data_IF_862449097925
#
_entry.id   IF_862449097925
#
_cell.length_a   1.000
_cell.length_b   1.000
_cell.length_c   1.000
_cell.angle_alpha   90.00
_cell.angle_beta   90.00
_cell.angle_gamma   90.00
#
_symmetry.space_group_name_H-M   'P 1'
#
loop_
_entity.id
_entity.type
_entity.pdbx_description
1 polymer ?
#
# COMPACT_ATOMS: atom_id res chain seq x y z
N UNK A 1 3.28 15.22 -18.52
CA UNK A 1 4.80 14.45 -18.19
C UNK A 1 4.89 13.56 -19.75
N UNK A 2 6.11 13.75 -20.55
CA UNK A 2 6.30 13.15 -21.77
C UNK A 2 7.83 12.61 -21.32
N UNK A 3 8.05 11.19 -22.01
CA UNK A 3 9.35 10.01 -22.01
C UNK A 3 10.00 10.95 -22.10
N UNK A 4 9.97 11.84 -22.71
CA UNK A 4 12.10 12.70 -22.76
C UNK A 4 11.95 14.00 -22.03
N UNK A 5 10.65 14.07 -21.10
CA UNK A 5 10.65 14.90 -19.62
C UNK A 5 11.79 13.71 -18.33
N UNK A 6 10.99 12.80 -19.05
CA UNK A 6 11.56 11.88 -17.62
C UNK A 6 12.58 11.37 -17.90
N UNK A 7 13.62 11.15 -18.84
CA UNK A 7 14.59 11.49 -19.35
C UNK A 7 15.57 12.07 -19.25
N UNK A 8 15.12 12.95 -19.26
CA UNK A 8 15.95 14.70 -18.77
C UNK A 8 16.15 14.91 -17.79
N UNK A 9 14.85 14.55 -16.63
CA UNK A 9 15.16 14.38 -15.15
C UNK A 9 15.57 13.55 -14.56
N UNK A 10 16.22 12.15 -15.14
CA UNK A 10 16.68 11.40 -14.46
C UNK A 10 18.02 11.41 -15.39
N UNK A 11 18.36 12.43 -16.49
CA UNK A 11 19.96 12.24 -16.48
C UNK A 11 20.26 11.22 -17.50
N UNK A 12 19.38 10.18 -18.28
CA UNK A 12 19.29 9.56 -18.95
C UNK A 12 19.27 9.77 -20.28
N UNK A 13 19.69 9.02 -21.58
CA UNK A 13 19.71 9.16 -22.98
C UNK A 13 17.71 8.60 -23.08
N UNK A 14 16.82 9.28 -23.89
CA UNK A 14 15.79 8.85 -24.73
C UNK A 14 15.81 7.66 -24.59
N UNK A 15 16.77 6.99 -25.32
CA UNK A 15 17.35 5.53 -25.59
C UNK A 15 17.26 4.93 -24.78
N UNK A 16 17.95 5.15 -23.70
CA UNK A 16 18.04 4.59 -22.44
C UNK A 16 16.62 4.05 -21.93
N UNK A 17 15.22 5.24 -21.47
CA UNK A 17 14.37 4.92 -20.87
C UNK A 17 13.45 4.20 -22.00
N UNK A 18 13.90 4.57 -23.34
CA UNK A 18 13.05 3.56 -24.16
C UNK A 18 13.67 1.81 -24.48
N UNK A 19 14.53 1.62 -24.38
CA UNK A 19 15.06 0.25 -23.82
C UNK A 19 14.82 -0.53 -22.86
N UNK A 20 13.95 0.02 -21.71
CA UNK A 20 13.64 -0.47 -20.69
C UNK A 20 12.24 -0.31 -20.46
N UNK A 21 11.63 0.37 -20.90
CA UNK A 21 9.62 1.04 -20.98
C UNK A 21 9.77 1.18 -22.65
N UNK A 22 8.74 0.17 -22.61
CA UNK A 22 8.00 0.39 -24.50
C UNK A 22 7.07 1.78 -24.74
N UNK A 23 6.78 1.96 -23.45
CA UNK A 23 5.98 3.49 -23.36
C UNK A 23 5.58 4.20 -21.94
N UNK A 24 4.93 4.97 -21.91
CA UNK A 24 4.56 5.81 -20.54
C UNK A 24 3.87 5.21 -19.37
N UNK A 25 3.10 3.88 -19.75
CA UNK A 25 2.04 3.26 -18.35
C UNK A 25 3.05 2.35 -17.86
N UNK A 26 3.87 1.87 -19.14
CA UNK A 26 4.40 0.54 -18.67
C UNK A 26 6.05 1.40 -17.46
N UNK A 27 6.21 2.39 -17.96
CA UNK A 27 7.19 2.88 -16.84
C UNK A 27 6.86 3.86 -15.68
N UNK A 28 5.33 3.85 -15.72
CA UNK A 28 4.38 4.25 -14.40
C UNK A 28 3.79 2.85 -13.45
N UNK A 29 3.68 2.07 -14.31
CA UNK A 29 3.24 0.47 -13.83
C UNK A 29 4.77 0.08 -12.84
N UNK A 30 6.09 0.18 -13.46
CA UNK A 30 6.99 -0.22 -12.34
C UNK A 30 7.48 0.90 -12.14
N UNK A 31 7.42 1.91 -11.65
CA UNK A 31 8.19 3.44 -10.59
C UNK A 31 6.67 2.91 -9.69
N UNK A 32 5.17 2.11 -9.39
CA UNK A 32 4.32 2.71 -8.83
C UNK A 32 4.94 0.70 -7.94
N UNK A 33 4.97 0.29 -8.69
CA UNK A 33 5.85 -1.30 -8.47
C UNK A 33 6.85 -1.26 -6.95
N UNK A 34 7.95 -0.37 -7.57
CA UNK A 34 9.04 -0.13 -7.44
C UNK A 34 8.84 0.37 -5.95
N UNK A 35 7.65 1.03 -5.83
CA UNK A 35 7.69 1.77 -4.65
C UNK A 35 7.15 1.30 -3.28
N UNK A 36 5.99 0.58 -4.31
CA UNK A 36 5.51 -0.57 -3.33
C UNK A 36 6.19 -1.72 -2.46
N UNK A 37 7.03 -2.03 -3.52
CA UNK A 37 8.76 -3.10 -2.94
C UNK A 37 9.31 -2.41 -1.94
N UNK A 38 9.26 -1.39 -2.05
CA UNK A 38 10.41 -0.37 -1.18
C UNK A 38 9.88 -0.52 0.46
N UNK A 39 8.91 -0.33 0.20
CA UNK A 39 7.89 0.18 1.65
C UNK A 39 7.15 -1.18 2.06
N UNK A 40 6.95 -2.01 1.08
CA UNK A 40 5.77 -3.37 1.52
C UNK A 40 6.86 -4.61 0.51
N UNK A 41 7.68 -4.87 0.93
CA UNK A 41 8.32 -5.90 0.52
C UNK A 41 7.75 -7.95 0.75
N UNK A 42 7.78 -7.97 0.09
CA UNK A 42 6.51 -9.37 -0.33
C UNK A 42 7.00 -10.11 1.07
N UNK A 43 8.70 -9.84 1.83
CA UNK A 43 9.04 -10.93 3.10
C UNK A 43 8.13 -10.18 4.36
N UNK A 44 7.49 -8.88 3.94
CA UNK A 44 6.76 -8.15 5.17
C UNK A 44 5.36 -9.27 5.51
N UNK A 45 4.91 -10.30 4.18
CA UNK A 45 3.43 -10.88 4.20
C UNK A 45 4.19 -12.46 4.36
N UNK A 46 5.22 -13.00 4.67
CA UNK A 46 5.89 -14.31 5.22
C UNK A 46 5.54 -14.04 6.64
N UNK A 47 5.00 -14.66 7.46
CA UNK A 47 4.54 -14.77 8.85
C UNK A 47 6.01 -15.65 9.63
N UNK A 48 6.73 -14.71 10.52
CA UNK A 48 8.10 -15.45 10.81
C UNK A 48 7.84 -16.61 12.04
N UNK A 49 8.45 -17.30 12.19
CA UNK A 49 7.83 -18.53 13.17
C UNK A 49 8.03 -18.16 14.56
N UNK A 50 6.79 -18.46 15.15
CA UNK A 50 6.70 -17.98 16.64
C UNK A 50 6.85 -16.87 17.19
N UNK A 51 6.37 -16.02 16.16
CA UNK A 51 6.17 -14.65 16.51
C UNK A 51 4.81 -14.25 16.62
N UNK A 52 4.30 -13.19 17.61
CA UNK A 52 2.99 -13.11 18.08
C UNK A 52 2.55 -12.03 17.11
N UNK A 53 1.24 -12.46 16.18
CA UNK A 53 0.20 -11.86 15.63
C UNK A 53 0.22 -10.57 15.58
N UNK A 54 0.30 -10.06 16.70
CA UNK A 54 -0.42 -8.42 17.05
C UNK A 54 1.22 -7.73 16.40
N UNK A 55 2.43 -8.03 17.02
CA UNK A 55 3.74 -7.66 16.40
C UNK A 55 4.33 -7.48 14.85
N UNK A 56 3.05 -8.91 13.93
CA UNK A 56 3.36 -8.98 12.88
C UNK A 56 2.37 -7.94 12.07
N UNK A 57 1.84 -7.77 12.54
CA UNK A 57 0.25 -6.72 11.85
C UNK A 57 0.53 -5.32 12.31
N UNK A 58 1.04 -5.27 13.21
CA UNK A 58 1.79 -3.73 13.82
C UNK A 58 2.95 -3.43 12.87
N UNK A 59 3.94 -4.36 12.50
CA UNK A 59 5.28 -4.16 11.63
C UNK A 59 4.53 -3.86 9.94
N UNK A 60 3.76 -4.63 9.64
CA UNK A 60 2.96 -4.00 8.16
C UNK A 60 1.91 -2.73 8.15
N UNK A 61 1.14 -2.72 9.44
CA UNK A 61 0.40 -1.48 9.40
C UNK A 61 1.22 -0.18 9.10
N UNK A 62 2.41 0.26 10.35
CA UNK A 62 3.84 1.26 10.23
C UNK A 62 3.71 1.14 9.22
N UNK A 63 4.45 0.05 7.94
CA UNK A 63 4.56 0.04 6.89
C UNK A 63 4.08 0.57 5.74
N UNK A 64 2.99 0.78 5.85
CA UNK A 64 1.63 1.19 4.77
C UNK A 64 1.34 2.29 5.71
N UNK A 65 1.04 2.32 6.54
CA UNK A 65 0.95 3.92 6.72
C UNK A 65 1.73 4.89 6.31
N UNK A 66 3.25 4.82 6.75
CA UNK A 66 4.67 5.25 6.01
C UNK A 66 3.98 5.42 4.52
N UNK A 67 3.97 4.64 4.02
CA UNK A 67 3.91 4.50 2.86
C UNK A 67 3.05 5.59 1.69
N UNK A 68 1.48 5.41 2.72
CA UNK A 68 0.40 6.23 1.86
C UNK A 68 0.58 7.78 2.32
N UNK A 69 0.94 7.90 3.62
CA UNK A 69 1.14 8.97 4.49
C UNK A 69 2.56 9.90 3.70
N UNK A 70 3.08 9.11 2.58
CA UNK A 70 4.85 9.95 1.92
C UNK A 70 3.78 11.07 0.99
N UNK A 71 4.55 12.26 0.55
CA UNK A 71 4.42 13.18 -0.46
C UNK A 71 3.72 12.64 -1.44
N UNK A 72 4.34 11.70 -2.00
CA UNK A 72 4.72 11.31 -3.37
C UNK A 72 3.49 10.26 -3.20
N UNK A 73 2.78 9.44 -2.63
CA UNK A 73 1.73 8.77 -2.37
C UNK A 73 0.96 9.78 -2.16
N UNK A 74 0.39 10.76 -1.52
CA UNK A 74 -0.24 11.58 -1.55
C UNK A 74 -0.79 12.02 -2.97
N UNK A 75 0.14 12.52 -3.32
CA UNK A 75 0.34 13.52 -4.79
C UNK A 75 -0.66 12.80 -5.77
N UNK A 76 0.06 11.37 -5.65
CA UNK A 76 -0.08 10.32 -7.08
C UNK A 76 -1.88 9.97 -6.67
N UNK A 77 -1.99 9.75 -4.83
CA UNK A 77 -3.63 9.13 -5.04
C UNK A 77 -4.71 10.26 -5.49
N UNK A 78 -3.66 11.74 -5.10
CA UNK A 78 -4.95 12.57 -5.76
C UNK A 78 -4.80 12.76 -7.20
N UNK A 79 -3.47 12.21 -7.59
CA UNK A 79 -3.61 12.46 -9.37
C UNK A 79 -4.60 11.38 -9.82
N UNK A 80 -4.45 9.88 -9.33
CA UNK A 80 -5.56 8.84 -9.85
C UNK A 80 -7.11 9.30 -9.57
N UNK A 81 -7.41 9.92 -8.19
CA UNK A 81 -8.51 10.25 -7.81
C UNK A 81 -9.41 11.43 -9.14
N UNK A 82 -8.22 12.23 -9.07
CA UNK A 82 -8.92 13.34 -10.55
C UNK A 82 -8.97 12.59 -12.08
N UNK A 83 -7.98 11.87 -12.73
CA UNK A 83 -8.06 11.49 -13.80
C UNK A 83 -9.01 9.97 -13.73
N UNK A 84 -9.18 9.11 -12.61
CA UNK A 84 -9.93 8.13 -12.39
C UNK A 84 -11.39 8.15 -13.26
N UNK A 85 -11.99 9.62 -13.11
CA UNK A 85 -13.16 9.82 -13.51
C UNK A 85 -13.09 10.27 -14.98
N UNK A 86 -12.13 10.83 -15.57
CA UNK A 86 -11.98 10.98 -17.06
C UNK A 86 -10.92 9.73 -18.04
N UNK A 87 -10.65 8.71 -17.48
CA UNK A 87 -10.02 7.40 -17.87
C UNK A 87 -9.82 6.26 -16.72
N UNK A 88 -11.05 5.28 -16.81
CA UNK A 88 -10.65 4.60 -15.88
C UNK A 88 -9.68 3.83 -16.27
N UNK A 89 -9.13 3.37 -16.82
CA UNK A 89 -8.23 2.30 -17.50
C UNK A 89 -6.77 2.70 -16.68
N UNK A 90 -6.72 4.31 -16.21
CA UNK A 90 -5.28 4.84 -15.57
C UNK A 90 -5.36 4.31 -13.88
N UNK A 91 -6.91 4.30 -13.64
CA UNK A 91 -7.49 3.54 -12.24
C UNK A 91 -6.69 1.96 -12.02
N UNK A 92 -6.90 1.09 -13.04
CA UNK A 92 -7.32 -0.06 -12.83
C UNK A 92 -5.39 -0.30 -13.41
N UNK A 93 -4.13 0.02 -14.07
CA UNK A 93 -3.12 0.15 -14.43
C UNK A 93 -2.52 0.47 -12.87
N UNK A 94 -2.77 1.51 -12.06
CA UNK A 94 -3.04 1.71 -10.41
C UNK A 94 -3.00 0.95 -9.64
N UNK A 95 -3.85 -0.11 -9.59
CA UNK A 95 -4.75 -1.17 -8.82
C UNK A 95 -3.58 -1.92 -9.22
N UNK A 96 -3.63 -2.40 -10.05
CA UNK A 96 -2.60 -3.82 -10.82
C UNK A 96 -1.45 -3.74 -10.33
N UNK A 97 -0.92 -2.02 -10.85
CA UNK A 97 0.75 -2.34 -10.22
C UNK A 97 0.97 -2.37 -8.91
N UNK A 98 0.47 -2.33 -7.61
CA UNK A 98 0.77 -1.51 -6.51
C UNK A 98 -0.58 -2.53 -5.53
N UNK A 99 -1.58 -2.00 -5.07
CA UNK A 99 -2.57 -2.28 -4.17
C UNK A 99 -2.78 -3.81 -4.09
N UNK A 100 -3.17 -4.03 -5.68
CA UNK A 100 -3.42 -5.86 -5.67
C UNK A 100 -2.65 -7.21 -5.39
N UNK A 101 -1.28 -6.82 -5.77
CA UNK A 101 -0.10 -7.21 -5.04
C UNK A 101 -0.01 -7.09 -3.38
N UNK A 102 -0.22 -6.18 -2.93
CA UNK A 102 -0.05 -5.46 -1.16
C UNK A 102 -1.14 -6.92 -0.83
N UNK A 103 -2.50 -6.07 -1.17
CA UNK A 103 -3.67 -7.16 -0.63
C UNK A 103 -3.41 -9.04 -1.23
N UNK A 104 -2.83 -9.41 -2.01
CA UNK A 104 -2.29 -10.68 -2.12
C UNK A 104 -1.85 -11.24 -1.25
N UNK A 105 -0.81 -10.37 -1.04
CA UNK A 105 0.34 -10.94 0.38
C UNK A 105 -0.13 -11.03 1.80
N UNK A 106 -1.13 -10.03 2.19
CA UNK A 106 -2.27 -9.46 3.12
C UNK A 106 -3.29 -11.07 3.15
N UNK A 107 -3.32 -11.07 2.53
CA UNK A 107 -4.51 -12.56 2.13
C UNK A 107 -3.97 -13.69 2.61
N UNK A 108 -2.29 -13.87 2.02
CA UNK A 108 -1.88 -14.93 2.19
C UNK A 108 -1.28 -15.09 3.60
N UNK A 109 -1.00 -14.37 4.46
CA UNK A 109 -0.47 -14.35 5.70
C UNK A 109 -1.91 -14.30 6.55
N UNK A 110 -2.89 -13.87 6.00
CA UNK A 110 -3.58 -13.94 7.08
C UNK A 110 -4.41 -15.72 6.85
N UNK A 111 -4.52 -15.71 5.96
CA UNK A 111 -4.57 -16.94 5.83
C UNK A 111 -3.72 -18.31 6.74
N UNK A 112 -2.51 -18.02 6.29
CA UNK A 112 -1.35 -18.78 7.28
C UNK A 112 -1.94 -18.40 9.09
N UNK A 113 -2.27 -17.06 9.40
CA UNK A 113 -2.51 -16.84 10.57
C UNK A 113 -3.62 -17.53 11.23
N UNK A 114 -4.70 -17.99 10.41
CA UNK A 114 -5.46 -19.02 10.37
C UNK A 114 -5.69 -20.33 10.74
N UNK A 115 -5.37 -20.67 9.66
CA UNK A 115 -4.41 -22.02 9.26
C UNK A 115 -3.57 -22.56 11.15
N UNK A 116 -2.92 -21.88 11.08
CA UNK A 116 -2.26 -21.88 12.81
C UNK A 116 -3.21 -22.08 13.72
N UNK A 117 -4.41 -21.34 13.77
CA UNK A 117 -5.36 -21.06 15.09
C UNK A 117 -5.28 -20.53 15.44
N UNK A 118 -4.65 -18.85 15.31
CA UNK A 118 -3.99 -17.78 15.68
C UNK A 118 -4.84 -16.89 15.49
N UNK A 119 -5.69 -16.93 14.32
CA UNK A 119 -6.87 -16.01 14.66
C UNK A 119 -8.00 -16.57 13.85
N UNK A 120 -9.57 -16.09 13.53
CA UNK A 120 -10.46 -16.58 13.27
C UNK A 120 -11.41 -16.13 12.37
N UNK A 121 -10.98 -16.32 10.57
CA UNK A 121 -11.02 -15.93 9.78
C UNK A 121 -11.17 -16.64 8.46
N UNK A 122 -12.83 -16.09 8.33
CA UNK A 122 -13.84 -17.14 7.36
C UNK A 122 -13.75 -16.65 5.63
N UNK A 123 -12.85 -15.40 5.76
CA UNK A 123 -12.97 -14.60 4.36
C UNK A 123 -11.45 -14.19 4.32
N UNK A 124 -10.40 -14.32 4.27
CA UNK A 124 -8.98 -13.72 4.76
C UNK A 124 -8.61 -12.71 3.97
N UNK A 125 -9.17 -12.57 2.00
CA UNK A 125 -9.29 -11.51 1.27
C UNK A 125 -10.11 -10.07 2.30
N UNK A 126 -11.75 -10.45 2.35
CA UNK A 126 -12.16 -9.49 2.85
C UNK A 126 -11.26 -9.05 4.03
N UNK A 127 -10.71 -9.54 5.19
CA UNK A 127 -10.01 -9.33 6.73
C UNK A 127 -9.03 -8.13 6.34
N UNK A 128 -8.20 -9.17 4.90
CA UNK A 128 -7.38 -7.99 4.36
C UNK A 128 -7.46 -6.76 3.43
N UNK A 129 -8.93 -6.71 3.25
CA UNK A 129 -9.44 -5.21 2.54
C UNK A 129 -9.76 -4.38 3.90
N UNK A 130 -10.24 -5.04 4.66
CA UNK A 130 -10.88 -4.55 5.92
C UNK A 130 -9.31 -3.89 6.76
N UNK A 131 -8.71 -4.74 6.99
CA UNK A 131 -7.03 -4.15 8.11
C UNK A 131 -6.46 -3.17 7.06
N UNK A 132 -6.39 -3.10 5.92
CA UNK A 132 -5.93 -1.32 4.97
C UNK A 132 -7.04 -0.26 5.54
N UNK A 133 -8.08 -1.10 5.23
CA UNK A 133 -9.24 0.50 5.15
C UNK A 133 -8.75 1.08 6.77
N UNK A 134 -8.92 0.00 7.77
CA UNK A 134 -8.76 0.82 8.82
C UNK A 134 -7.16 1.69 9.33
N UNK A 135 -6.60 0.95 8.35
CA UNK A 135 -5.23 1.59 8.74
C UNK A 135 -5.17 3.44 8.41
N UNK A 136 -6.22 3.23 6.53
CA UNK A 136 -6.04 4.30 6.15
C UNK A 136 -7.01 5.46 7.06
N UNK A 137 -8.29 5.04 7.57
CA UNK A 137 -9.29 5.32 8.41
C UNK A 137 -9.62 6.92 7.68
N UNK A 138 -10.56 7.54 8.74
CA UNK A 138 -10.62 8.73 8.41
C UNK A 138 -9.14 10.41 8.47
N UNK A 139 -7.63 9.74 9.30
CA UNK A 139 -6.73 10.83 9.08
C UNK A 139 -6.41 10.61 7.45
N UNK A 140 -6.28 9.38 6.48
CA UNK A 140 -6.13 9.62 4.96
C UNK A 140 -6.89 10.08 4.89
N UNK A 141 -8.27 10.00 5.04
CA UNK A 141 -9.44 11.10 4.16
C UNK A 141 -9.23 12.50 4.37
N UNK A 142 -8.84 12.58 5.57
CA UNK A 142 -8.64 14.28 5.73
C UNK A 142 -7.01 14.69 5.15
N UNK A 143 -6.44 13.99 5.38
CA UNK A 143 -5.09 14.12 3.93
C UNK A 143 -5.37 14.42 2.65
N UNK A 144 -5.86 13.12 2.12
CA UNK A 144 -6.14 13.54 0.56
C UNK A 144 -6.63 14.43 0.37
N UNK A 145 -7.67 15.11 0.55
CA UNK A 145 -8.75 16.61 1.30
C UNK A 145 -7.97 17.73 1.01
N UNK A 146 -6.55 17.18 1.75
CA UNK A 146 -6.11 18.37 2.20
C UNK A 146 -6.63 19.57 3.65
N UNK A 147 -7.31 18.35 4.47
CA UNK A 147 -7.60 19.39 5.73
C UNK A 147 -6.81 18.82 6.78
N UNK A 148 -5.82 18.05 6.49
CA UNK A 148 -4.91 17.65 7.60
C UNK A 148 -3.53 17.48 6.76
N UNK A 149 -2.49 17.46 7.55
CA UNK A 149 -1.13 17.13 7.47
C UNK A 149 -1.01 14.92 7.70
N UNK A 150 0.40 14.59 7.70
CA UNK A 150 0.06 13.06 7.59
C UNK A 150 0.21 13.23 9.28
N UNK A 151 -0.21 12.12 9.67
CA UNK A 151 0.22 11.41 11.25
C UNK A 151 1.46 11.12 11.10
N UNK A 152 2.01 11.49 12.57
CA UNK A 152 3.48 11.68 12.91
C UNK A 152 3.80 11.24 14.06
N UNK A 153 5.16 10.99 13.82
CA UNK A 153 5.46 10.33 15.41
C UNK A 153 4.37 9.32 16.23
N UNK A 154 4.11 9.73 17.50
CA UNK A 154 3.22 9.28 18.57
C UNK A 154 1.57 8.91 18.19
N UNK A 155 1.53 9.72 17.26
CA UNK A 155 0.11 9.58 16.78
C UNK A 155 -0.03 9.52 15.98
N UNK A 156 0.94 8.62 14.82
CA UNK A 156 1.04 7.72 14.07
C UNK A 156 1.51 6.45 15.00
N UNK A 157 1.92 6.27 15.28
CA UNK A 157 2.24 5.03 16.66
C UNK A 157 0.81 4.41 17.33
N UNK A 158 -0.02 5.71 17.58
CA UNK A 158 -0.63 5.25 18.48
C UNK A 158 -2.31 4.74 18.06
N UNK A 159 -2.54 5.60 16.70
CA UNK A 159 -3.13 5.19 15.58
C UNK A 159 -3.03 3.69 15.32
N UNK A 160 -1.93 3.02 14.86
CA UNK A 160 -1.69 2.13 13.77
C UNK A 160 -1.71 1.07 15.07
N UNK A 161 -1.43 1.36 16.45
CA UNK A 161 -1.73 0.58 17.51
C UNK A 161 -3.20 -0.18 17.41
N UNK A 162 -3.75 1.14 17.82
CA UNK A 162 -5.36 1.19 18.02
C UNK A 162 -6.18 0.35 17.00
N UNK A 163 -6.05 0.65 15.80
CA UNK A 163 -6.00 -0.10 14.68
C UNK A 163 -5.93 -1.84 14.56
N UNK A 164 -4.53 -2.21 14.87
CA UNK A 164 -4.02 -3.98 15.22
C UNK A 164 -4.97 -4.12 16.32
N UNK A 165 -5.33 -3.30 17.23
CA UNK A 165 -6.03 -3.78 18.65
C UNK A 165 -7.57 -3.98 18.31
N UNK A 166 -8.14 -3.57 17.57
CA UNK A 166 -9.31 -3.63 16.94
C UNK A 166 -9.39 -4.81 16.10
N UNK A 167 -8.57 -4.78 14.80
CA UNK A 167 -8.64 -5.58 14.12
C UNK A 167 -8.20 -7.77 14.80
N UNK A 168 -7.29 -7.49 16.02
CA UNK A 168 -7.35 -8.70 16.11
C UNK A 168 -8.40 -9.15 17.40
N UNK A 169 -9.13 -7.76 17.90
CA UNK A 169 -10.48 -8.22 18.63
C UNK A 169 -11.20 -8.61 18.16
N UNK A 170 -11.36 -8.47 16.77
CA UNK A 170 -12.94 -8.44 15.78
C UNK A 170 -12.54 -10.44 15.06
N UNK A 171 -11.16 -10.83 14.66
CA UNK A 171 -10.76 -12.09 14.72
C UNK A 171 -10.39 -12.79 15.59
N UNK A 172 -10.16 -12.79 16.86
CA UNK A 172 -9.72 -12.95 17.74
C UNK A 172 -10.41 -14.68 18.44
N UNK A 173 -9.76 -15.73 18.51
CA UNK A 173 -10.52 -17.08 18.77
C UNK A 173 -11.24 -16.84 20.34
#
# INVERSE_FOLDING_TARGET
>A
TSMDAVAAAAGVSKLTVYSHFTDKQTLFCSAVMATCQIQLPDLLFEYPEGAPVDEVLLTIARNFQALISSDEAVKLSRLIMAQGSLDPSFGEYFYEAGPKRVLAGMEALLRGANERGLLRIDNPLRAAEHFFCLVKGAPDYRLLLGCAGPLEGDEAEAHVREVVGVFIRAFHR
#
